data_IF_999561232729
#
_entry.id   IF_999561232729
#
_cell.length_a   1.000
_cell.length_b   1.000
_cell.length_c   1.000
_cell.angle_alpha   90.00
_cell.angle_beta   90.00
_cell.angle_gamma   90.00
#
_symmetry.space_group_name_H-M   'P 1'
#
loop_
_entity.id
_entity.type
_entity.pdbx_description
1 polymer ?
#
# COMPACT_ATOMS: atom_id res chain seq x y z
N UNK A 1 9.76 -15.04 10.99
CA UNK A 1 8.77 -14.38 9.81
C UNK A 1 8.27 -15.50 8.74
N UNK A 2 7.20 -15.82 8.30
CA UNK A 2 6.53 -16.57 7.55
C UNK A 2 6.96 -15.38 6.15
N UNK A 3 7.13 -16.24 5.03
CA UNK A 3 6.68 -16.25 3.45
C UNK A 3 5.40 -15.75 3.33
N UNK A 4 5.12 -14.91 2.41
CA UNK A 4 3.35 -14.60 2.01
C UNK A 4 3.83 -14.95 0.51
N UNK A 5 2.87 -16.15 0.12
CA UNK A 5 2.77 -16.67 -1.09
C UNK A 5 1.51 -16.04 -1.74
N UNK A 6 2.04 -15.35 -2.84
CA UNK A 6 1.05 -14.37 -3.58
C UNK A 6 1.02 -14.64 -5.02
N UNK A 7 0.00 -15.48 -5.65
CA UNK A 7 -0.25 -16.06 -7.55
C UNK A 7 -0.77 -14.88 -8.37
N UNK A 8 -0.32 -14.64 -8.83
CA UNK A 8 -0.96 -13.94 -10.00
C UNK A 8 -1.64 -14.28 -11.20
N UNK A 9 -2.25 -14.58 -12.06
CA UNK A 9 -2.24 -15.05 -13.13
C UNK A 9 -3.31 -14.52 -14.25
N UNK A 10 -2.81 -14.72 -15.50
CA UNK A 10 -3.42 -14.29 -16.32
C UNK A 10 -3.95 -15.50 -17.71
N UNK A 11 -5.35 -15.95 -17.50
CA UNK A 11 -5.59 -16.42 -18.55
C UNK A 11 -6.05 -16.45 -20.23
N UNK A 12 -5.93 -17.19 -21.86
CA UNK A 12 -6.79 -16.63 -22.60
C UNK A 12 -6.32 -15.31 -22.75
N UNK A 13 -7.63 -14.93 -23.66
CA UNK A 13 -7.88 -13.53 -24.38
C UNK A 13 -7.81 -13.05 -22.69
N UNK A 14 -7.86 -12.75 -21.74
CA UNK A 14 -8.32 -12.03 -20.82
C UNK A 14 -7.21 -11.01 -20.37
N UNK A 15 -7.98 -9.64 -20.28
CA UNK A 15 -7.20 -8.41 -19.89
C UNK A 15 -7.26 -8.55 -18.59
N UNK A 16 -7.71 -9.11 -17.60
CA UNK A 16 -7.42 -8.98 -15.86
C UNK A 16 -6.45 -9.54 -15.26
N UNK A 17 -5.91 -9.87 -14.38
CA UNK A 17 -5.45 -10.47 -13.56
C UNK A 17 -6.03 -11.06 -12.76
N UNK A 18 -5.54 -12.18 -12.27
CA UNK A 18 -6.22 -12.72 -10.92
C UNK A 18 -5.06 -13.12 -10.24
N UNK A 19 -5.28 -12.65 -8.50
CA UNK A 19 -4.38 -12.21 -7.99
C UNK A 19 -4.50 -13.05 -6.57
N UNK A 20 -4.14 -14.29 -6.25
CA UNK A 20 -4.46 -14.91 -4.90
C UNK A 20 -3.71 -14.59 -3.99
N UNK A 21 -4.02 -14.24 -2.54
CA UNK A 21 -3.56 -13.56 -1.59
C UNK A 21 -3.81 -14.61 -0.46
N UNK A 22 -3.05 -15.28 -0.37
CA UNK A 22 -3.16 -16.68 0.66
C UNK A 22 -4.07 -17.79 0.11
N UNK A 23 -5.02 -18.40 0.97
CA UNK A 23 -5.56 -19.81 0.66
C UNK A 23 -6.95 -19.45 0.25
N UNK A 24 -7.34 -18.03 0.70
CA UNK A 24 -8.69 -18.25 -0.03
C UNK A 24 -9.23 -16.30 -0.24
N UNK A 25 -8.26 -15.54 -0.36
CA UNK A 25 -8.36 -13.57 -1.02
C UNK A 25 -8.01 -13.63 -2.28
N UNK A 26 -9.08 -13.61 -3.44
CA UNK A 26 -8.64 -13.15 -4.87
C UNK A 26 -9.06 -11.47 -4.71
N UNK A 27 -8.23 -10.92 -5.75
CA UNK A 27 -8.22 -9.60 -6.08
C UNK A 27 -8.02 -9.85 -7.46
N UNK A 28 -9.13 -8.70 -8.35
CA UNK A 28 -8.83 -8.70 -9.93
C UNK A 28 -8.52 -7.27 -10.02
N UNK A 29 -7.04 -7.79 -11.01
CA UNK A 29 -6.71 -6.20 -11.44
C UNK A 29 -6.43 -6.22 -12.94
N UNK A 30 -6.60 -4.99 -13.17
CA UNK A 30 -6.28 -4.45 -14.44
C UNK A 30 -4.91 -3.69 -15.12
N UNK A 31 -4.90 -3.74 -16.17
CA UNK A 31 -3.54 -2.92 -16.60
C UNK A 31 -4.11 -1.46 -17.14
N UNK A 32 -3.32 -0.28 -16.62
CA UNK A 32 -3.57 0.60 -16.62
C UNK A 32 -3.79 0.98 -17.93
N UNK A 33 -4.92 2.05 -18.21
CA UNK A 33 -5.46 2.22 -19.61
C UNK A 33 -6.23 1.17 -20.26
N UNK A 34 -5.93 0.05 -19.68
CA UNK A 34 -7.16 -0.88 -20.30
C UNK A 34 -8.33 -0.99 -20.53
N UNK A 35 -9.45 -1.36 -21.22
CA UNK A 35 -11.00 -0.83 -21.87
C UNK A 35 -11.93 -0.97 -20.99
N UNK A 36 -13.07 -0.73 -21.10
CA UNK A 36 -13.96 -0.81 -20.14
C UNK A 36 -14.33 -2.03 -19.80
N UNK A 37 -13.71 -3.10 -20.34
CA UNK A 37 -13.91 -4.49 -19.30
C UNK A 37 -13.54 -4.56 -17.93
N UNK A 38 -12.49 -3.87 -18.06
CA UNK A 38 -11.56 -3.78 -16.52
C UNK A 38 -11.50 -2.45 -15.55
N UNK A 39 -12.85 -1.63 -15.92
CA UNK A 39 -13.27 -0.56 -15.52
C UNK A 39 -13.40 -0.65 -14.13
N UNK A 40 -13.24 0.49 -13.12
CA UNK A 40 -13.31 -0.13 -11.83
C UNK A 40 -12.55 -1.15 -10.94
N UNK A 41 -11.54 -2.28 -11.61
CA UNK A 41 -10.70 -3.24 -10.98
C UNK A 41 -9.42 -1.95 -11.19
N UNK A 42 -8.68 -2.58 -9.72
CA UNK A 42 -7.30 -1.68 -9.27
C UNK A 42 -6.46 -1.75 -10.58
N UNK A 43 -5.48 -1.11 -10.59
CA UNK A 43 -4.39 -1.38 -11.33
C UNK A 43 -3.07 -1.88 -10.30
N UNK A 44 -1.69 -2.44 -10.78
CA UNK A 44 -0.98 -2.85 -9.95
C UNK A 44 -0.21 -1.49 -8.88
N UNK A 45 0.05 -0.72 -9.59
CA UNK A 45 -0.14 0.77 -8.50
C UNK A 45 -0.91 1.14 -7.55
N UNK A 46 -2.38 0.82 -8.37
CA UNK A 46 -3.24 1.24 -7.27
C UNK A 46 -2.69 0.10 -5.97
N UNK A 47 -2.90 -1.21 -6.14
CA UNK A 47 -2.10 -2.31 -5.20
C UNK A 47 -1.26 -1.81 -4.76
N UNK A 48 -0.51 -1.28 -5.26
CA UNK A 48 1.39 -1.03 -3.98
C UNK A 48 1.15 0.24 -3.32
N UNK A 49 -0.32 1.29 -4.22
CA UNK A 49 -0.46 2.59 -2.98
C UNK A 49 -1.29 1.77 -2.04
N UNK A 50 -2.16 1.26 -2.47
CA UNK A 50 -3.09 0.73 -1.26
C UNK A 50 -2.55 -0.29 -0.02
N UNK A 51 -0.78 -0.90 -0.50
CA UNK A 51 -0.49 -1.43 0.76
C UNK A 51 0.25 -0.58 1.59
N UNK A 52 1.14 0.37 1.05
CA UNK A 52 1.31 1.57 1.36
C UNK A 52 0.51 1.72 2.72
N UNK A 53 -0.63 2.47 2.07
CA UNK A 53 -1.70 2.66 2.75
C UNK A 53 -2.09 2.50 4.16
N UNK A 54 -2.15 0.89 4.06
CA UNK A 54 -2.88 0.04 5.12
C UNK A 54 -2.24 0.02 5.83
N UNK A 55 -0.73 -0.24 5.73
CA UNK A 55 0.75 -0.37 6.26
C UNK A 55 1.08 1.07 7.53
N UNK A 56 0.68 1.98 6.61
CA UNK A 56 0.99 3.54 7.54
C UNK A 56 -0.53 3.53 8.54
N UNK A 57 -1.86 3.08 7.86
CA UNK A 57 -2.75 3.43 9.14
C UNK A 57 -2.32 2.17 10.61
N UNK A 58 -2.45 1.44 9.79
CA UNK A 58 -1.92 0.07 11.09
C UNK A 58 -0.48 0.41 11.48
N UNK A 59 0.32 1.37 10.92
CA UNK A 59 1.28 1.37 12.03
C UNK A 59 1.30 2.89 12.88
N UNK A 60 0.45 3.22 12.52
CA UNK A 60 0.07 4.67 13.24
C UNK A 60 -0.84 3.79 14.63
N UNK A 61 -1.86 3.26 14.20
CA UNK A 61 -2.85 2.61 15.18
C UNK A 61 -2.55 1.91 16.33
N UNK A 62 -1.61 0.69 16.20
CA UNK A 62 -1.25 0.32 17.16
C UNK A 62 -0.07 1.38 17.78
N UNK A 63 0.78 2.16 16.75
CA UNK A 63 1.65 3.10 18.18
C UNK A 63 0.47 3.89 18.82
N UNK A 64 -0.37 4.43 18.77
CA UNK A 64 -1.31 5.56 19.25
C UNK A 64 -1.63 4.76 20.34
N UNK A 65 -2.03 3.17 20.55
CA UNK A 65 -2.75 2.75 20.97
C UNK A 65 -1.58 1.86 22.24
N UNK A 66 -0.53 1.80 22.23
CA UNK A 66 0.76 1.26 23.07
C UNK A 66 1.10 2.96 23.82
N UNK A 67 0.35 3.95 23.54
CA UNK A 67 0.62 5.13 24.48
C UNK A 67 -0.26 5.56 24.79
N UNK A 68 -1.29 4.97 24.77
CA UNK A 68 -2.99 5.47 25.67
C UNK A 68 -3.47 6.50 24.57
N UNK A 69 -2.61 6.83 23.25
CA UNK A 69 -3.30 8.29 22.81
C UNK A 69 -4.76 7.86 22.22
N UNK A 70 -5.49 8.73 22.06
CA UNK A 70 -6.93 8.79 21.24
C UNK A 70 -6.44 9.43 19.73
N UNK A 71 -6.18 8.42 18.84
CA UNK A 71 -6.35 8.36 17.74
C UNK A 71 -7.64 7.65 17.15
N UNK A 72 -8.47 8.21 16.80
CA UNK A 72 -9.77 7.61 16.42
C UNK A 72 -9.87 7.05 14.68
N UNK A 73 -9.55 8.19 13.94
CA UNK A 73 -9.63 7.60 12.78
C UNK A 73 -7.91 8.49 11.96
N UNK A 74 -7.31 7.30 11.12
CA UNK A 74 -6.40 7.67 10.38
C UNK A 74 -7.07 7.23 8.57
N UNK A 75 -6.90 7.98 8.08
CA UNK A 75 -6.85 8.43 6.91
C UNK A 75 -5.66 8.69 5.87
N UNK A 76 -4.81 7.63 4.56
CA UNK A 76 -4.42 8.18 3.69
C UNK A 76 -4.08 8.14 2.65
N UNK A 77 -4.05 9.15 2.13
CA UNK A 77 -3.57 9.48 1.08
C UNK A 77 -3.05 9.53 -0.02
N UNK A 78 -2.72 9.20 -1.04
CA UNK A 78 -1.71 8.45 -1.58
C UNK A 78 -1.58 8.94 -2.97
N UNK A 79 -0.62 9.62 -3.75
CA UNK A 79 -0.70 9.68 -4.59
C UNK A 79 0.98 9.37 -5.70
N UNK A 80 1.19 8.49 -6.95
CA UNK A 80 2.43 8.54 -7.46
C UNK A 80 2.70 9.77 -8.44
N UNK A 81 3.88 10.61 -8.44
CA UNK A 81 4.28 11.29 -9.53
C UNK A 81 5.04 10.79 -9.93
N UNK A 82 5.05 11.40 -11.38
CA UNK A 82 6.71 10.87 -12.17
C UNK A 82 6.70 11.90 -12.68
N UNK A 83 7.90 12.40 -12.65
CA UNK A 83 8.46 13.45 -13.36
C UNK A 83 9.52 13.40 -13.98
N UNK A 84 10.43 13.63 -15.83
CA UNK A 84 11.54 13.36 -15.79
C UNK A 84 12.04 11.76 -15.48
N UNK A 85 11.24 10.99 -15.63
CA UNK A 85 11.73 9.56 -15.50
C UNK A 85 12.06 9.08 -13.84
N UNK A 86 11.37 10.25 -13.22
CA UNK A 86 11.78 10.01 -11.39
C UNK A 86 10.45 9.39 -11.09
N UNK A 87 9.78 8.87 -9.99
CA UNK A 87 8.91 8.75 -9.70
C UNK A 87 8.93 8.96 -8.20
N UNK A 88 8.02 9.93 -7.48
CA UNK A 88 8.17 9.59 -6.05
C UNK A 88 6.39 9.66 -5.45
N UNK A 89 6.14 9.20 -3.94
CA UNK A 89 4.84 8.66 -3.69
C UNK A 89 4.68 9.99 -3.01
N UNK A 90 3.40 10.86 -2.83
CA UNK A 90 3.51 11.72 -1.64
C UNK A 90 2.66 11.03 -1.09
N UNK A 91 2.39 11.12 0.53
CA UNK A 91 1.63 10.67 1.60
C UNK A 91 1.04 11.73 2.22
N UNK A 92 -0.51 12.35 2.55
CA UNK A 92 -1.52 12.96 3.22
C UNK A 92 -1.87 12.01 4.35
N UNK A 93 -1.60 12.23 5.45
CA UNK A 93 -2.04 11.80 6.82
C UNK A 93 -3.14 12.52 7.51
N UNK A 94 -4.29 12.40 7.70
CA UNK A 94 -5.44 12.80 8.36
C UNK A 94 -5.78 11.97 9.53
N UNK A 95 -5.46 12.47 10.63
CA UNK A 95 -5.58 12.27 11.83
C UNK A 95 -6.80 12.41 12.41
N UNK A 96 -7.56 12.20 13.57
CA UNK A 96 -8.54 12.36 13.88
C UNK A 96 -8.86 11.80 15.64
N UNK A 97 -8.44 12.70 16.36
CA UNK A 97 -8.99 12.28 17.79
C UNK A 97 -8.26 13.86 18.66
N UNK A 98 -8.16 13.73 19.99
CA UNK A 98 -7.86 14.55 20.81
C UNK A 98 -6.10 14.22 20.90
N UNK A 99 -5.61 14.91 20.08
CA UNK A 99 -3.79 14.61 20.14
C UNK A 99 -3.17 16.12 19.62
N UNK A 100 -2.21 16.25 20.82
CA UNK A 100 -1.37 17.47 20.46
C UNK A 100 -0.64 17.69 19.47
N UNK A 101 -0.13 18.45 18.84
CA UNK A 101 1.28 18.79 18.13
C UNK A 101 2.35 17.73 18.24
N UNK A 102 2.63 17.57 19.31
CA UNK A 102 4.11 16.69 19.43
C UNK A 102 3.76 15.02 18.94
N UNK A 103 2.30 14.92 19.22
CA UNK A 103 1.72 13.63 19.44
C UNK A 103 1.63 13.16 17.65
N UNK A 104 1.10 14.29 17.54
CA UNK A 104 0.90 14.42 15.57
C UNK A 104 2.18 14.43 14.96
N UNK A 105 3.64 15.08 15.11
CA UNK A 105 4.58 14.68 14.97
C UNK A 105 5.09 13.80 15.48
N UNK A 106 4.78 12.77 16.39
CA UNK A 106 5.58 11.14 16.82
C UNK A 106 5.06 10.48 15.38
N UNK A 107 3.66 10.66 15.53
CA UNK A 107 3.12 9.45 14.28
C UNK A 107 3.37 9.82 13.49
N UNK A 108 4.02 10.95 12.40
CA UNK A 108 4.24 11.44 11.38
C UNK A 108 5.63 10.58 10.82
N UNK A 109 6.39 10.47 12.20
CA UNK A 109 7.98 9.88 12.15
C UNK A 109 7.39 8.46 12.32
N UNK A 110 6.76 8.01 12.95
CA UNK A 110 6.45 6.16 12.88
C UNK A 110 5.47 6.12 10.97
N UNK A 111 4.85 7.01 10.55
CA UNK A 111 4.56 6.60 9.07
C UNK A 111 5.91 6.26 8.13
N UNK A 112 6.79 7.26 8.80
CA UNK A 112 8.26 7.03 7.96
C UNK A 112 8.93 5.93 8.13
N UNK A 113 8.68 5.22 8.69
CA UNK A 113 9.23 4.13 9.68
C UNK A 113 8.43 2.61 9.38
N UNK A 114 7.17 2.56 8.47
CA UNK A 114 6.40 1.36 8.28
C UNK A 114 6.74 0.86 7.45
N UNK A 115 6.99 -0.79 7.33
CA UNK A 115 7.59 -1.35 6.87
C UNK A 115 7.53 -1.38 5.28
N UNK A 116 6.15 -1.12 5.18
CA UNK A 116 6.27 -1.08 3.40
C UNK A 116 6.93 0.16 3.50
N UNK A 117 6.51 1.26 4.04
CA UNK A 117 8.01 2.83 3.42
C UNK A 117 9.20 1.96 3.86
N UNK A 118 9.46 1.42 4.59
CA UNK A 118 11.15 0.81 4.42
C UNK A 118 11.51 -0.11 3.04
N UNK A 119 10.45 -0.84 2.84
CA UNK A 119 10.75 -1.68 1.93
C UNK A 119 11.00 -1.26 0.65
N UNK A 120 10.09 -0.20 0.28
CA UNK A 120 9.84 1.04 -0.90
C UNK A 120 11.01 1.75 -0.83
N UNK A 121 11.58 2.27 0.10
CA UNK A 121 12.91 3.51 0.21
C UNK A 121 14.09 2.77 0.13
N UNK A 122 14.15 1.45 0.34
CA UNK A 122 15.15 0.40 0.41
C UNK A 122 15.76 0.09 -1.45
N UNK A 123 16.29 -0.51 -1.40
CA UNK A 123 16.86 -1.21 -2.94
C UNK A 123 16.25 -2.41 -3.22
N UNK A 124 15.17 -3.12 -3.77
CA UNK A 124 14.60 -4.83 -3.11
C UNK A 124 15.00 -5.48 -4.13
N UNK A 125 15.93 -6.43 -4.00
CA UNK A 125 16.12 -7.09 -5.02
C UNK A 125 15.09 -8.06 -5.21
N UNK A 126 15.32 -8.05 -7.17
CA UNK A 126 14.10 -9.01 -7.33
C UNK A 126 14.86 -10.38 -7.99
N UNK A 127 14.34 -11.53 -7.78
CA UNK A 127 15.02 -12.59 -8.15
C UNK A 127 14.21 -13.56 -9.40
N UNK A 128 14.07 -13.45 -10.31
CA UNK A 128 13.48 -14.12 -11.50
C UNK A 128 13.66 -15.41 -12.02
N UNK A 129 13.25 -16.90 -12.17
CA UNK A 129 13.28 -18.02 -12.52
C UNK A 129 12.05 -17.91 -13.60
N UNK A 130 12.58 -19.35 -13.94
CA UNK A 130 11.25 -20.04 -14.64
C UNK A 130 11.63 -21.18 -14.61
N UNK A 131 9.62 -22.19 -13.97
CA UNK A 131 9.76 -22.71 -13.53
C UNK A 131 9.65 -23.78 -14.87
#
# INVERSE_FOLDING_TARGET
MNASWVTAAIEGGSKEVAIRIGASNVVVARQAGGGSESAGAPTPLDLLLASLGACSAFALKEHAASRDWSLEVVEVDLEIVTRQSASSVTRLLSLQGALDPSQREELLAVAEHSPVTLLLAASVRIHTELA
#
